data_IF_193831643702
#
_entry.id   IF_193831643702
#
_cell.length_a   1.000
_cell.length_b   1.000
_cell.length_c   1.000
_cell.angle_alpha   90.00
_cell.angle_beta   90.00
_cell.angle_gamma   90.00
#
_symmetry.space_group_name_H-M   'P 1'
#
loop_
_entity.id
_entity.type
_entity.pdbx_description
1 polymer ?
#
# COMPACT_ATOMS: atom_id res chain seq x y z
N UNK A 1 -14.45 29.96 -21.84
CA UNK A 1 -14.96 30.59 -21.09
C UNK A 1 -15.88 31.54 -22.20
N UNK A 2 -17.03 31.40 -23.19
CA UNK A 2 -17.11 32.52 -24.35
C UNK A 2 -18.45 32.73 -24.18
N UNK A 3 -19.24 34.13 -24.15
CA UNK A 3 -20.53 34.39 -23.79
C UNK A 3 -21.10 34.91 -25.42
N UNK A 4 -22.20 34.04 -25.31
CA UNK A 4 -22.64 34.46 -26.37
C UNK A 4 -23.85 35.91 -26.11
N UNK A 5 -23.26 36.82 -27.26
CA UNK A 5 -24.15 38.31 -27.37
C UNK A 5 -25.35 38.45 -28.19
N UNK A 6 -26.10 37.30 -28.75
CA UNK A 6 -27.43 37.99 -29.47
C UNK A 6 -28.55 37.51 -28.94
N UNK A 7 -28.23 37.36 -27.58
CA UNK A 7 -29.84 36.63 -26.39
C UNK A 7 -30.70 38.23 -26.36
N UNK A 8 -31.15 38.60 -27.07
CA UNK A 8 -32.08 40.00 -26.51
C UNK A 8 -34.03 39.49 -25.39
N UNK A 9 -33.64 38.33 -26.07
CA UNK A 9 -35.47 37.56 -25.53
C UNK A 9 -35.29 36.59 -24.27
N UNK A 10 -35.25 37.21 -23.25
CA UNK A 10 -34.73 36.71 -21.92
C UNK A 10 -36.07 36.30 -20.81
N UNK A 11 -37.68 36.48 -21.81
CA UNK A 11 -39.36 36.05 -21.18
C UNK A 11 -39.51 35.43 -21.31
N UNK A 12 -39.36 34.07 -22.58
CA UNK A 12 -40.31 33.59 -23.44
C UNK A 12 -39.70 32.01 -23.64
N UNK A 13 -38.78 31.19 -22.52
CA UNK A 13 -38.15 29.79 -22.36
C UNK A 13 -39.06 29.11 -22.34
N UNK A 14 -40.04 28.89 -21.97
CA UNK A 14 -40.98 27.35 -21.73
C UNK A 14 -41.95 27.66 -23.07
N UNK A 15 -42.08 28.44 -24.25
CA UNK A 15 -42.79 27.94 -25.18
C UNK A 15 -41.75 27.90 -26.31
N UNK A 16 -40.54 28.02 -26.43
CA UNK A 16 -39.61 27.89 -27.79
C UNK A 16 -38.98 26.23 -28.01
N UNK A 17 -40.11 24.83 -27.44
CA UNK A 17 -39.74 23.90 -27.84
C UNK A 17 -40.19 23.36 -28.85
N UNK A 18 -39.81 23.31 -30.62
CA UNK A 18 -40.35 22.63 -31.81
C UNK A 18 -40.90 21.13 -31.27
N UNK A 19 -42.17 21.20 -30.98
CA UNK A 19 -42.67 19.65 -30.82
C UNK A 19 -41.85 18.26 -31.92
N UNK A 20 -41.81 19.09 -33.21
CA UNK A 20 -41.43 17.83 -34.19
C UNK A 20 -39.85 17.74 -33.90
N UNK A 21 -39.06 18.39 -33.08
CA UNK A 21 -37.37 17.36 -32.70
C UNK A 21 -37.67 16.69 -31.55
N UNK A 22 -38.62 16.93 -30.85
CA UNK A 22 -39.26 16.12 -29.31
C UNK A 22 -39.31 14.17 -30.47
N UNK A 23 -40.29 14.30 -31.25
CA UNK A 23 -40.73 13.23 -31.69
C UNK A 23 -39.39 12.08 -33.13
N UNK A 24 -38.36 12.85 -33.69
CA UNK A 24 -37.76 12.99 -34.84
C UNK A 24 -36.33 12.69 -34.59
N UNK A 25 -35.24 13.40 -33.65
CA UNK A 25 -34.28 13.49 -33.46
C UNK A 25 -33.64 12.57 -32.02
N UNK A 26 -32.81 10.88 -32.08
CA UNK A 26 -31.75 10.85 -31.27
C UNK A 26 -30.55 11.44 -31.78
N UNK A 27 -30.34 12.56 -31.28
CA UNK A 27 -29.24 13.15 -31.65
C UNK A 27 -28.27 12.59 -30.59
N UNK A 28 -27.57 11.70 -30.76
CA UNK A 28 -26.48 11.53 -30.12
C UNK A 28 -25.03 12.23 -30.27
N UNK A 29 -24.66 12.72 -29.21
CA UNK A 29 -23.38 13.87 -29.44
C UNK A 29 -22.21 13.56 -28.59
N UNK A 30 -21.27 13.62 -28.87
CA UNK A 30 -19.61 12.99 -28.78
C UNK A 30 -18.92 14.14 -28.45
N UNK A 31 -18.40 14.67 -27.33
CA UNK A 31 -17.51 15.61 -27.22
C UNK A 31 -16.08 14.74 -26.35
N UNK A 32 -15.13 15.00 -27.91
CA UNK A 32 -13.45 14.64 -27.14
C UNK A 32 -12.45 16.37 -26.30
N UNK A 33 -11.98 15.17 -25.59
CA UNK A 33 -11.07 16.93 -24.77
C UNK A 33 -9.87 15.66 -24.40
N UNK A 34 -8.77 16.40 -24.79
CA UNK A 34 -7.46 16.43 -24.42
C UNK A 34 -6.51 17.50 -23.66
N UNK A 35 -6.28 17.21 -22.44
CA UNK A 35 -5.84 17.76 -21.42
C UNK A 35 -3.86 17.63 -20.75
N UNK A 36 -3.57 18.16 -21.03
CA UNK A 36 -2.33 17.90 -20.40
C UNK A 36 -2.16 18.27 -18.98
N UNK A 37 -2.81 17.43 -17.90
CA UNK A 37 -2.89 17.92 -16.33
C UNK A 37 -1.76 17.31 -15.99
N UNK A 38 -0.91 18.26 -14.82
CA UNK A 38 -0.34 17.65 -14.02
C UNK A 38 -0.42 17.01 -13.05
N UNK A 39 -0.14 15.87 -11.93
CA UNK A 39 -0.61 14.96 -11.40
C UNK A 39 -1.11 15.45 -10.13
N UNK A 40 -2.80 15.57 -10.11
CA UNK A 40 -3.16 15.99 -9.27
C UNK A 40 -4.80 15.80 -8.93
N UNK A 41 -5.50 15.94 -8.34
CA UNK A 41 -7.27 15.77 -8.25
C UNK A 41 -7.69 16.97 -9.61
N UNK A 42 -8.46 16.27 -10.59
CA UNK A 42 -8.67 16.96 -11.28
C UNK A 42 -10.77 16.66 -11.14
N UNK A 43 -11.67 17.79 -11.49
CA UNK A 43 -13.04 17.37 -11.29
C UNK A 43 -13.30 17.44 -13.18
N UNK A 44 -13.95 16.44 -13.22
CA UNK A 44 -14.74 16.81 -14.80
C UNK A 44 -16.34 17.31 -14.26
N UNK A 45 -17.02 18.35 -14.73
CA UNK A 45 -18.11 18.65 -14.43
C UNK A 45 -18.98 19.09 -16.13
N UNK A 46 -20.41 17.94 -15.78
CA UNK A 46 -20.80 18.11 -17.19
C UNK A 46 -22.32 18.65 -17.08
N UNK A 47 -22.18 19.60 -17.48
CA UNK A 47 -23.37 20.79 -18.07
C UNK A 47 -24.19 20.77 -18.88
N UNK A 48 -25.40 20.33 -18.72
CA UNK A 48 -26.32 20.04 -20.30
C UNK A 48 -27.69 21.32 -19.56
N UNK A 49 -28.36 21.53 -20.33
CA UNK A 49 -29.60 22.32 -20.54
C UNK A 49 -31.06 21.77 -20.48
N UNK A 50 -31.21 20.26 -20.17
CA UNK A 50 -32.19 19.68 -20.27
C UNK A 50 -31.50 18.18 -19.38
N UNK A 51 -32.53 16.97 -20.07
CA UNK A 51 -32.05 15.72 -18.92
C UNK A 51 -31.48 15.01 -20.21
N UNK A 52 -30.06 14.82 -20.64
CA UNK A 52 -29.54 14.34 -21.05
C UNK A 52 -28.99 12.53 -20.62
N UNK A 53 -29.25 11.52 -21.20
CA UNK A 53 -28.60 10.14 -20.99
C UNK A 53 -27.23 9.78 -20.90
N UNK A 54 -26.80 10.35 -20.31
CA UNK A 54 -25.25 9.88 -20.45
C UNK A 54 -24.89 7.60 -20.53
N UNK A 55 -24.27 8.24 -22.16
CA UNK A 55 -24.38 6.79 -22.66
C UNK A 55 -22.86 5.85 -22.14
N UNK A 56 -22.04 7.35 -22.47
CA UNK A 56 -20.34 6.25 -22.50
C UNK A 56 -19.73 7.73 -22.03
N UNK A 57 -18.28 7.49 -21.08
CA UNK A 57 -17.62 8.09 -20.81
C UNK A 57 -16.58 7.10 -20.86
N UNK A 58 -15.00 7.33 -22.06
CA UNK A 58 -13.82 7.14 -21.96
C UNK A 58 -13.06 7.99 -22.06
N UNK A 59 -12.09 7.27 -20.49
CA UNK A 59 -10.79 8.27 -20.05
C UNK A 59 -9.65 7.43 -21.14
N UNK A 60 -9.00 8.78 -21.56
CA UNK A 60 -7.85 8.32 -21.81
C UNK A 60 -6.80 8.77 -21.14
N UNK A 61 -6.56 7.97 -19.82
CA UNK A 61 -5.69 9.27 -19.06
C UNK A 61 -4.09 8.58 -19.06
N UNK A 62 -4.11 8.34 -20.52
CA UNK A 62 -2.29 7.85 -20.87
C UNK A 62 -2.13 6.51 -20.94
N UNK A 63 -1.21 6.28 -20.98
CA UNK A 63 0.04 5.03 -20.70
C UNK A 63 0.79 5.19 -19.69
N UNK A 64 0.58 6.04 -18.64
CA UNK A 64 0.81 5.70 -17.22
C UNK A 64 1.08 3.93 -17.49
N UNK A 65 2.31 3.14 -17.37
CA UNK A 65 2.03 2.15 -17.36
C UNK A 65 1.65 1.54 -16.10
N UNK A 66 0.34 0.95 -16.20
CA UNK A 66 -0.49 0.72 -14.62
C UNK A 66 0.97 -0.11 -13.86
N UNK A 67 1.47 0.19 -13.03
CA UNK A 67 1.96 0.39 -12.00
C UNK A 67 2.14 -1.80 -11.62
N UNK A 68 3.18 -2.27 -11.90
CA UNK A 68 2.97 -3.72 -11.18
C UNK A 68 2.42 -3.67 -10.11
N UNK A 69 1.14 -3.67 -9.62
CA UNK A 69 1.32 -4.51 -8.24
C UNK A 69 1.63 -5.74 -7.81
N UNK A 70 3.07 -5.88 -7.00
CA UNK A 70 3.06 -7.18 -6.78
C UNK A 70 2.33 -8.44 -5.92
N UNK A 71 2.60 -9.37 -6.76
CA UNK A 71 1.42 -10.00 -6.01
C UNK A 71 2.47 -11.64 -6.09
N UNK A 72 1.57 -12.58 -4.77
CA UNK A 72 2.48 -13.70 -4.13
C UNK A 72 3.48 -14.08 -5.22
N UNK A 73 2.99 -14.47 -6.10
CA UNK A 73 3.31 -15.79 -7.40
C UNK A 73 4.10 -14.71 -8.33
N UNK A 74 4.83 -13.21 -7.93
CA UNK A 74 5.46 -12.24 -9.10
C UNK A 74 5.47 -10.80 -7.65
N UNK A 75 6.26 -11.78 -6.70
CA UNK A 75 7.01 -10.66 -5.70
C UNK A 75 7.57 -9.47 -6.45
N UNK A 76 8.04 -9.76 -7.23
CA UNK A 76 9.28 -8.43 -7.95
C UNK A 76 8.95 -7.05 -8.32
N UNK A 77 9.45 -6.34 -6.67
CA UNK A 77 9.42 -4.84 -7.10
C UNK A 77 9.90 -3.87 -7.48
N UNK A 78 9.08 -2.87 -8.53
CA UNK A 78 9.71 -2.06 -9.74
C UNK A 78 10.13 -1.13 -9.26
N UNK A 79 9.47 0.06 -8.27
CA UNK A 79 9.73 1.30 -7.94
C UNK A 79 11.18 1.65 -7.09
N UNK A 80 11.31 2.54 -6.67
CA UNK A 80 11.73 3.08 -5.67
C UNK A 80 12.26 2.64 -3.97
N UNK A 81 10.84 3.06 -3.27
CA UNK A 81 10.61 3.22 -1.56
C UNK A 81 9.57 2.37 -1.08
N UNK A 82 9.39 1.30 -1.68
CA UNK A 82 8.00 -0.01 -1.41
C UNK A 82 7.11 0.72 -1.15
N UNK A 83 6.80 2.16 -1.60
CA UNK A 83 4.97 2.96 -1.20
C UNK A 83 4.10 2.39 -1.75
N UNK A 84 4.13 1.77 -2.45
CA UNK A 84 2.90 1.22 -3.05
C UNK A 84 2.79 -0.51 -3.20
N UNK A 85 3.33 -1.25 -2.29
CA UNK A 85 3.44 -2.59 -1.87
C UNK A 85 1.65 -2.10 -0.83
N UNK A 86 1.35 -3.30 -0.89
CA UNK A 86 -0.23 -3.80 0.31
C UNK A 86 0.49 -3.95 1.29
N UNK A 87 -0.17 -3.58 2.36
CA UNK A 87 0.32 -4.06 3.69
C UNK A 87 0.95 -4.95 4.45
N UNK A 88 -0.34 -5.79 3.15
CA UNK A 88 0.24 -7.72 3.45
C UNK A 88 1.41 -8.04 2.91
N UNK A 89 1.39 -7.55 1.45
CA UNK A 89 2.89 -7.80 0.83
C UNK A 89 4.44 -6.93 1.59
N UNK A 90 3.96 -5.81 1.89
CA UNK A 90 5.18 -5.40 2.66
C UNK A 90 5.22 -5.43 3.95
N UNK A 91 4.39 -6.39 4.71
CA UNK A 91 4.63 -7.10 6.06
C UNK A 91 5.41 -8.37 5.77
N UNK A 92 5.41 -9.16 4.84
CA UNK A 92 5.43 -10.22 4.18
C UNK A 92 7.53 -10.00 3.66
N UNK A 93 7.75 -8.95 3.44
CA UNK A 93 9.07 -8.67 3.12
C UNK A 93 9.72 -8.35 4.29
N UNK A 94 9.07 -7.47 5.21
CA UNK A 94 9.91 -7.87 6.87
C UNK A 94 10.00 -8.97 7.04
N UNK A 95 9.12 -9.76 7.05
CA UNK A 95 8.96 -11.39 7.39
C UNK A 95 10.12 -12.16 6.86
N UNK A 96 10.07 -12.00 5.80
CA UNK A 96 11.39 -12.60 4.81
C UNK A 96 12.96 -12.27 5.20
N UNK A 97 12.91 -10.86 5.30
CA UNK A 97 14.44 -10.17 5.76
C UNK A 97 15.22 -10.33 6.90
N UNK A 98 13.39 -10.58 7.93
CA UNK A 98 14.03 -10.71 9.36
C UNK A 98 14.06 -12.51 10.15
N UNK A 99 12.93 -12.86 9.23
CA UNK A 99 13.06 -14.22 9.78
C UNK A 99 12.47 -15.68 8.54
N UNK A 100 13.55 -15.41 7.40
CA UNK A 100 13.70 -16.37 6.80
C UNK A 100 13.82 -17.67 6.98
N UNK A 101 14.92 -17.90 8.01
CA UNK A 101 15.27 -19.32 8.55
C UNK A 101 14.83 -19.45 9.97
N UNK A 102 13.44 -18.77 10.48
CA UNK A 102 13.34 -19.37 11.48
C UNK A 102 11.38 -19.72 11.06
N UNK A 103 11.03 -20.07 12.63
CA UNK A 103 9.89 -20.91 12.46
C UNK A 103 8.67 -19.97 12.22
N UNK A 104 7.68 -20.92 12.33
CA UNK A 104 6.49 -20.15 11.44
C UNK A 104 5.74 -19.16 13.05
N UNK A 105 6.33 -19.46 14.38
CA UNK A 105 6.21 -18.89 15.54
C UNK A 105 6.77 -17.79 15.41
N UNK A 106 7.99 -17.81 15.31
CA UNK A 106 9.32 -16.78 15.10
C UNK A 106 8.48 -15.53 14.33
N UNK A 107 8.32 -16.23 12.86
CA UNK A 107 7.85 -14.77 12.07
C UNK A 107 6.35 -14.35 12.47
N UNK A 108 5.64 -15.18 13.09
CA UNK A 108 4.62 -14.44 13.19
C UNK A 108 4.70 -13.22 14.50
N UNK A 109 5.85 -13.62 15.54
CA UNK A 109 6.09 -12.66 16.38
C UNK A 109 7.41 -11.68 15.96
N UNK A 110 7.91 -11.53 14.53
CA UNK A 110 8.60 -10.44 13.83
C UNK A 110 7.76 -9.46 13.82
N UNK A 111 6.74 -10.40 12.76
CA UNK A 111 5.11 -9.22 12.32
C UNK A 111 4.72 -8.64 13.19
N UNK A 112 4.16 -9.14 14.74
CA UNK A 112 3.70 -8.51 15.34
C UNK A 112 4.34 -7.14 15.88
N UNK A 113 5.78 -7.31 16.20
CA UNK A 113 6.63 -6.40 15.90
C UNK A 113 6.09 -5.18 15.60
N UNK A 114 5.48 -5.43 14.62
CA UNK A 114 5.48 -3.83 13.73
C UNK A 114 4.18 -3.52 14.24
N UNK A 115 3.02 -4.43 14.25
CA UNK A 115 1.50 -4.10 15.33
C UNK A 115 1.45 -3.49 16.29
N UNK A 116 2.61 -3.91 17.52
CA UNK A 116 3.15 -3.52 18.55
C UNK A 116 3.47 -2.17 18.49
N UNK A 117 4.74 -2.15 17.58
CA UNK A 117 5.44 -0.25 17.94
C UNK A 117 3.90 0.53 17.15
N UNK A 118 3.04 -0.05 15.98
CA UNK A 118 1.94 0.58 16.01
C UNK A 118 1.30 1.58 17.02
N UNK A 119 0.20 0.36 18.29
CA UNK A 119 -0.49 0.22 19.21
C UNK A 119 0.41 1.35 20.15
N UNK A 120 1.84 0.96 20.42
CA UNK A 120 2.06 2.06 21.07
C UNK A 120 2.35 3.74 20.57
N UNK A 121 2.01 4.06 19.57
CA UNK A 121 1.52 5.21 19.03
C UNK A 121 2.44 6.58 19.14
N UNK A 122 3.62 5.78 18.76
CA UNK A 122 5.16 6.78 18.82
C UNK A 122 5.34 7.39 17.87
N UNK A 123 5.77 9.11 17.57
CA UNK A 123 6.23 9.66 16.39
C UNK A 123 7.24 8.85 16.00
N UNK A 124 8.32 8.06 16.75
CA UNK A 124 9.78 7.71 16.13
C UNK A 124 9.61 6.44 15.65
N UNK A 125 8.26 5.77 15.63
CA UNK A 125 8.30 4.43 14.86
C UNK A 125 7.39 4.89 13.57
N UNK A 126 6.03 5.60 13.98
CA UNK A 126 4.91 5.43 12.96
C UNK A 126 3.74 5.01 13.30
N UNK A 127 2.49 5.33 12.34
CA UNK A 127 1.49 5.02 13.24
C UNK A 127 0.66 4.11 12.49
N UNK A 128 1.44 3.57 10.74
CA UNK A 128 0.79 2.72 10.34
C UNK A 128 1.93 1.93 9.63
N UNK A 129 1.55 0.75 9.18
CA UNK A 129 2.68 -0.86 8.38
C UNK A 129 3.64 -0.02 8.02
N UNK A 130 3.13 1.02 6.73
CA UNK A 130 4.18 1.45 5.66
C UNK A 130 4.99 2.63 6.87
N UNK A 131 4.76 3.40 7.66
CA UNK A 131 5.27 4.20 8.20
C UNK A 131 6.24 3.63 9.21
N UNK A 132 5.91 2.74 10.05
CA UNK A 132 7.02 1.56 11.02
C UNK A 132 7.53 0.55 10.18
N UNK A 133 7.83 0.10 9.26
CA UNK A 133 8.12 -0.67 8.20
C UNK A 133 9.35 0.43 7.37
N UNK A 134 8.95 1.75 6.91
CA UNK A 134 9.70 2.49 6.13
C UNK A 134 10.60 3.50 6.39
N UNK A 135 10.52 3.66 7.73
CA UNK A 135 11.19 4.05 8.93
C UNK A 135 12.54 3.81 8.57
N UNK A 136 13.53 5.00 8.67
CA UNK A 136 15.00 4.88 8.33
C UNK A 136 15.65 3.91 9.69
N UNK A 137 16.07 2.38 8.85
CA UNK A 137 17.03 1.74 9.77
C UNK A 137 16.27 0.77 10.73
N UNK A 138 14.96 0.82 11.18
CA UNK A 138 14.34 -0.13 11.40
C UNK A 138 14.38 -1.46 11.17
N UNK A 139 14.42 -1.42 9.59
CA UNK A 139 14.51 -3.20 9.36
C UNK A 139 15.63 -3.02 8.34
N UNK A 140 16.72 -3.69 8.59
CA UNK A 140 18.02 -3.94 7.56
C UNK A 140 17.77 -4.16 6.26
N UNK A 141 16.94 -5.12 6.43
CA UNK A 141 16.13 -5.38 4.80
C UNK A 141 15.83 -4.51 3.82
N UNK A 142 15.32 -3.27 4.33
CA UNK A 142 15.20 -2.17 3.44
C UNK A 142 16.31 -1.16 2.83
N UNK A 143 17.50 -0.95 4.11
CA UNK A 143 17.85 0.06 3.46
C UNK A 143 19.45 -0.59 3.45
N UNK A 144 19.86 -1.74 3.81
CA UNK A 144 20.88 -2.26 3.16
C UNK A 144 21.00 -2.91 1.39
N UNK A 145 21.83 -1.95 0.90
CA UNK A 145 22.06 -2.64 -0.81
C UNK A 145 22.44 -4.14 -0.58
N UNK A 146 22.65 -4.39 0.26
CA UNK A 146 23.35 -6.11 0.16
C UNK A 146 22.32 -7.33 0.75
N UNK A 147 21.27 -6.78 1.32
CA UNK A 147 20.18 -7.23 1.42
C UNK A 147 18.42 -6.73 0.82
N UNK A 148 18.33 -5.98 0.73
CA UNK A 148 17.21 -5.27 -0.43
C UNK A 148 16.96 -5.99 -1.11
N UNK A 149 18.18 -6.39 -2.19
CA UNK A 149 17.62 -7.04 -3.31
C UNK A 149 16.41 -8.53 -3.28
N UNK A 150 16.94 -9.25 -1.71
CA UNK A 150 16.56 -10.22 -1.45
C UNK A 150 14.67 -9.96 -1.24
N UNK A 151 14.31 -9.08 -0.38
CA UNK A 151 13.38 -8.62 -0.21
C UNK A 151 12.37 -7.88 -1.42
N UNK A 152 13.01 -7.41 -2.38
CA UNK A 152 12.83 -6.93 -3.44
C UNK A 152 12.58 -7.60 -4.21
N UNK A 153 12.92 -8.95 -4.78
CA UNK A 153 12.59 -10.10 -5.57
C UNK A 153 12.94 -11.41 -5.10
N UNK A 154 12.46 -11.72 -4.07
CA UNK A 154 12.57 -12.43 -3.54
C UNK A 154 12.95 -13.76 -4.51
N UNK A 155 11.98 -14.37 -5.29
CA UNK A 155 12.31 -15.40 -6.21
C UNK A 155 13.47 -15.48 -7.30
N UNK A 156 13.27 -14.30 -7.44
CA UNK A 156 14.76 -14.27 -8.49
C UNK A 156 16.14 -14.25 -7.39
N UNK A 157 15.96 -14.20 -6.30
CA UNK A 157 16.79 -13.87 -4.99
C UNK A 157 17.26 -15.38 -4.04
N UNK A 158 17.09 -16.11 -4.91
CA UNK A 158 16.88 -17.71 -4.14
C UNK A 158 16.52 -17.58 -2.88
N UNK A 159 14.95 -17.23 -2.94
CA UNK A 159 14.78 -17.65 -1.65
C UNK A 159 13.10 -18.27 -2.84
N UNK A 160 13.16 -19.53 -1.64
CA UNK A 160 12.18 -20.83 -2.20
C UNK A 160 11.05 -20.30 -1.92
N UNK A 161 10.27 -20.58 -3.02
CA UNK A 161 8.97 -20.34 -3.26
C UNK A 161 7.61 -20.91 -1.83
N UNK A 162 8.17 -21.88 -1.23
CA UNK A 162 7.96 -22.09 -0.20
C UNK A 162 8.14 -21.37 0.97
N UNK A 163 9.49 -20.48 1.24
CA UNK A 163 9.60 -19.71 2.23
C UNK A 163 8.82 -18.50 1.64
N UNK A 164 8.59 -17.87 0.84
CA UNK A 164 7.78 -16.99 0.18
C UNK A 164 6.54 -16.59 0.63
N UNK A 165 6.38 -18.05 0.34
CA UNK A 165 4.25 -18.17 0.56
C UNK A 165 4.40 -18.51 1.61
N UNK A 166 5.04 -18.76 2.46
CA UNK A 166 4.76 -19.04 4.24
C UNK A 166 4.46 -17.37 5.11
N UNK A 167 5.68 -16.92 4.04
CA UNK A 167 6.25 -15.24 4.93
C UNK A 167 4.63 -14.46 4.25
N UNK A 168 4.24 -14.89 3.38
CA UNK A 168 3.05 -13.81 2.95
C UNK A 168 1.75 -14.68 3.87
N UNK A 169 1.82 -15.43 4.07
CA UNK A 169 0.99 -15.83 4.93
C UNK A 169 0.85 -15.73 5.95
N UNK A 170 1.66 -15.70 7.02
CA UNK A 170 1.93 -15.21 8.33
C UNK A 170 1.37 -13.75 8.09
N UNK A 171 1.85 -12.95 7.02
CA UNK A 171 1.69 -11.17 6.97
C UNK A 171 0.02 -11.74 6.77
N UNK A 172 -0.60 -12.24 6.11
CA UNK A 172 -2.03 -12.35 6.14
C UNK A 172 -2.60 -12.65 7.67
N UNK A 173 -2.12 -13.24 8.15
CA UNK A 173 -2.86 -14.29 9.34
C UNK A 173 -2.67 -12.96 10.77
N UNK A 174 -1.91 -12.44 10.84
CA UNK A 174 -1.50 -11.10 11.76
C UNK A 174 -1.94 -10.25 11.12
N UNK A 175 -1.99 -9.45 9.72
CA UNK A 175 -2.80 -7.92 9.79
C UNK A 175 -4.50 -8.62 9.62
N UNK A 176 -4.75 -9.50 9.39
CA UNK A 176 -6.39 -9.89 9.36
C UNK A 176 -6.49 -10.37 10.78
N UNK A 177 -5.69 -10.26 12.22
CA UNK A 177 -6.04 -10.44 13.12
C UNK A 177 -6.45 -12.37 13.30
N UNK A 178 -6.10 -12.76 12.92
CA UNK A 178 -6.71 -14.32 12.78
C UNK A 178 -5.42 -15.43 13.60
N UNK A 179 -4.08 -14.85 14.00
CA UNK A 179 -3.82 -15.52 14.81
C UNK A 179 -3.32 -14.64 16.34
N UNK A 180 -2.84 -15.02 17.57
CA UNK A 180 -2.80 -14.16 18.07
C UNK A 180 -1.69 -13.78 18.44
N UNK A 181 -0.64 -12.58 19.22
CA UNK A 181 0.42 -12.07 19.55
C UNK A 181 1.62 -12.93 20.17
N UNK A 182 2.74 -14.19 19.82
CA UNK A 182 3.00 -14.31 20.53
C UNK A 182 4.59 -14.33 21.76
N UNK A 183 4.02 -12.80 21.37
CA UNK A 183 5.79 -11.62 21.92
C UNK A 183 5.43 -10.92 22.93
N UNK A 184 3.97 -11.50 23.47
CA UNK A 184 3.59 -10.56 24.56
C UNK A 184 3.58 -9.09 24.45
N UNK A 185 3.52 -8.23 23.48
CA UNK A 185 3.80 -6.77 23.11
C UNK A 185 5.07 -6.15 22.80
N UNK A 186 5.91 -7.35 22.36
CA UNK A 186 7.49 -7.10 22.20
C UNK A 186 7.41 -5.96 20.63
N UNK A 187 8.00 -5.12 20.85
CA UNK A 187 8.32 -3.91 20.11
C UNK A 187 9.86 -3.99 18.75
N UNK A 188 11.14 -4.75 19.78
CA UNK A 188 12.21 -5.17 19.45
C UNK A 188 12.58 -6.67 19.43
N UNK A 189 13.72 -6.96 18.16
CA UNK A 189 13.97 -8.02 18.42
C UNK A 189 14.92 -8.61 17.69
N UNK A 190 15.86 -9.33 18.43
CA UNK A 190 16.88 -9.61 18.10
C UNK A 190 17.64 -11.30 17.46
N UNK A 191 18.13 -11.74 16.25
CA UNK A 191 18.06 -13.10 16.39
C UNK A 191 19.49 -13.20 16.36
N UNK A 192 20.34 -14.10 17.29
CA UNK A 192 21.58 -14.08 17.14
C UNK A 192 22.90 -15.34 16.28
N UNK A 193 23.46 -15.16 15.74
CA UNK A 193 24.45 -16.14 15.42
C UNK A 193 25.68 -16.23 16.06
N UNK A 194 26.25 -15.65 16.89
CA UNK A 194 27.14 -15.57 18.04
C UNK A 194 26.40 -15.20 19.64
N UNK A 195 27.17 -15.09 20.85
CA UNK A 195 26.62 -14.51 21.87
C UNK A 195 27.07 -13.03 22.08
N UNK A 196 28.33 -12.39 21.05
CA UNK A 196 28.85 -11.24 21.20
C UNK A 196 28.08 -10.50 20.73
N UNK A 197 26.88 -10.62 20.17
CA UNK A 197 26.35 -9.95 19.03
C UNK A 197 24.90 -9.16 20.10
N UNK A 198 25.14 -9.10 21.20
CA UNK A 198 23.95 -9.21 21.90
C UNK A 198 24.20 -7.18 21.80
N UNK A 199 22.82 -6.53 21.03
CA UNK A 199 22.45 -5.14 21.57
C UNK A 199 22.33 -4.64 22.64
N UNK A 200 23.76 -3.28 23.13
CA UNK A 200 23.36 -2.75 24.31
C UNK A 200 22.14 -2.41 25.05
N UNK A 201 21.10 -2.21 24.05
CA UNK A 201 19.60 -2.68 25.03
C UNK A 201 18.90 -3.84 25.00
N UNK A 202 19.75 -5.03 24.88
CA UNK A 202 18.99 -6.46 25.08
C UNK A 202 19.09 -6.68 26.79
N UNK A 203 18.71 -6.22 27.49
CA UNK A 203 18.74 -6.92 28.48
C UNK A 203 17.82 -7.91 29.03
N UNK A 204 17.67 -8.34 30.19
CA UNK A 204 16.55 -9.80 30.82
C UNK A 204 15.62 -8.46 31.11
N UNK A 205 15.73 -7.43 31.98
CA UNK A 205 14.37 -6.69 31.93
C UNK A 205 13.35 -5.88 30.95
N UNK A 206 14.07 -5.90 29.60
CA UNK A 206 12.92 -5.60 29.42
C UNK A 206 12.61 -6.51 28.25
N UNK A 207 13.25 -8.38 28.45
CA UNK A 207 12.87 -9.62 27.53
C UNK A 207 11.88 -9.98 28.11
N UNK A 208 11.08 -10.03 27.01
CA UNK A 208 9.27 -10.54 27.00
C UNK A 208 9.15 -11.95 26.87
N UNK A 209 9.96 -12.27 25.70
CA UNK A 209 10.18 -13.53 25.12
C UNK A 209 11.26 -14.14 24.89
N UNK A 210 11.32 -15.41 24.09
CA UNK A 210 12.10 -16.35 23.13
C UNK A 210 11.29 -17.57 22.28
N UNK A 211 11.53 -17.13 20.96
CA UNK A 211 10.76 -17.93 20.31
C UNK A 211 12.19 -18.47 19.30
N UNK A 212 12.43 -19.92 19.52
CA UNK A 212 13.43 -20.47 18.73
C UNK A 212 14.92 -19.68 19.18
N UNK A 213 15.41 -19.01 17.82
CA UNK A 213 16.72 -18.18 18.42
C UNK A 213 16.56 -16.59 18.42
N UNK A 214 15.17 -16.31 18.30
CA UNK A 214 14.65 -14.46 18.12
C UNK A 214 14.09 -14.49 19.71
N UNK A 215 15.00 -13.25 20.07
CA UNK A 215 14.53 -12.94 21.82
C UNK A 215 13.53 -11.60 21.25
N UNK A 216 12.85 -11.44 22.23
CA UNK A 216 11.28 -10.65 21.63
C UNK A 216 11.58 -9.71 23.00
N UNK A 217 11.82 -8.18 22.71
CA UNK A 217 11.40 -7.87 23.92
C UNK A 217 10.98 -6.23 24.02
N UNK A 218 10.40 -5.49 25.34
CA UNK A 218 10.03 -4.02 25.23
C UNK A 218 10.25 -3.22 25.56
N UNK A 219 11.11 -2.09 24.65
CA UNK A 219 11.72 -0.96 25.04
C UNK A 219 10.81 0.15 25.46
N UNK A 220 10.92 0.70 26.45
CA UNK A 220 10.97 1.75 27.07
C UNK A 220 11.01 3.06 25.94
N UNK A 221 10.46 3.09 24.85
CA UNK A 221 11.31 4.28 23.93
C UNK A 221 10.83 5.80 24.52
#
# INVERSE_FOLDING_TARGET
MDKNIFSILRRDWLWSANIFTYFFKNNRQKKNFEENLDSDIHYIDFWADRMPTLHEIIFDLGVDKLKRIPSVENPKWTDENFIDDSEQMILARVILGEGENQSKEARTGIGFTVLNRIKKHKKQWGYNVHEVILKESQYDSFWNKNTKDKVRDPLNNNVSISVWNKCYAVAEAVLGGQIADPTFGATHFHSYKHQIDFPWWATEKNLKTKIDRVYFYELEA
#
